data_IF_924585847327
#
_entry.id   IF_924585847327
#
_cell.length_a   1.000
_cell.length_b   1.000
_cell.length_c   1.000
_cell.angle_alpha   90.00
_cell.angle_beta   90.00
_cell.angle_gamma   90.00
#
_symmetry.space_group_name_H-M   'P 1'
#
loop_
_entity.id
_entity.type
_entity.pdbx_description
1 polymer ?
#
# COMPACT_ATOMS: atom_id res chain seq x y z
N UNK A 1 -4.53 -16.55 -20.48
CA UNK A 1 -2.83 -17.05 -19.97
C UNK A 1 -2.20 -16.09 -18.99
N UNK A 2 -1.54 -15.33 -19.49
CA UNK A 2 -0.83 -14.11 -18.87
C UNK A 2 -1.60 -13.40 -17.84
N UNK A 3 -3.09 -12.53 -18.54
CA UNK A 3 -3.59 -11.91 -17.66
C UNK A 3 -4.27 -12.86 -16.52
N UNK A 4 -4.52 -14.00 -16.59
CA UNK A 4 -5.00 -14.86 -15.36
C UNK A 4 -4.16 -15.21 -14.73
N UNK A 5 -2.18 -15.48 -14.69
CA UNK A 5 -1.79 -15.81 -14.00
C UNK A 5 -1.75 -14.76 -13.23
N UNK A 6 -1.88 -13.36 -13.79
CA UNK A 6 -1.77 -11.88 -13.13
C UNK A 6 -2.88 -12.17 -11.81
N UNK A 7 -3.89 -12.11 -12.49
CA UNK A 7 -4.98 -12.01 -11.49
C UNK A 7 -4.65 -13.36 -10.57
N UNK A 8 -4.51 -14.34 -10.12
CA UNK A 8 -4.45 -15.39 -9.82
C UNK A 8 -3.23 -15.19 -8.59
N UNK A 9 -1.90 -14.45 -9.00
CA UNK A 9 -0.49 -14.33 -8.08
C UNK A 9 -1.43 -13.07 -7.52
N UNK A 10 -1.96 -11.68 -8.19
CA UNK A 10 -2.46 -10.83 -7.06
C UNK A 10 -3.33 -11.43 -6.04
N UNK A 11 -4.15 -12.22 -6.55
CA UNK A 11 -5.20 -12.78 -5.48
C UNK A 11 -4.57 -13.68 -4.37
N UNK A 12 -3.90 -14.32 -4.61
CA UNK A 12 -2.62 -14.90 -3.80
C UNK A 12 -2.02 -13.99 -2.55
N UNK A 13 -1.69 -13.50 -3.18
CA UNK A 13 -0.91 -11.94 -2.52
C UNK A 13 -1.95 -11.36 -1.48
N UNK A 14 -3.54 -11.18 -1.95
CA UNK A 14 -4.16 -10.28 -1.39
C UNK A 14 -4.38 -11.41 -0.25
N UNK A 15 -4.52 -12.49 -0.67
CA UNK A 15 -5.05 -13.55 0.59
C UNK A 15 -3.96 -14.03 1.68
N UNK A 16 -2.87 -13.88 1.10
CA UNK A 16 -1.36 -13.67 1.82
C UNK A 16 -1.24 -12.42 3.01
N UNK A 17 -1.67 -11.71 2.16
CA UNK A 17 -1.15 -10.17 3.05
C UNK A 17 -2.29 -10.11 4.16
N UNK A 18 -4.11 -10.45 3.93
CA UNK A 18 -4.98 -10.47 4.81
C UNK A 18 -4.65 -11.40 5.41
N UNK A 19 -4.07 -12.26 5.97
CA UNK A 19 -3.86 -13.67 6.86
C UNK A 19 -2.26 -13.58 7.47
N UNK A 20 -0.95 -12.82 6.95
CA UNK A 20 0.53 -12.50 7.61
C UNK A 20 0.35 -11.75 8.98
N UNK A 21 -0.27 -11.10 9.16
CA UNK A 21 -0.29 -9.70 9.94
C UNK A 21 -1.03 -9.75 11.53
N UNK A 22 -1.54 -11.34 11.67
CA UNK A 22 -2.04 -11.50 12.49
C UNK A 22 -3.38 -10.91 13.10
N UNK A 23 -3.55 -10.26 12.21
CA UNK A 23 -4.88 -8.61 12.25
C UNK A 23 -5.26 -9.71 10.74
N UNK A 24 -6.31 -10.86 11.79
CA UNK A 24 -6.99 -10.98 10.09
C UNK A 24 -8.37 -10.07 9.76
N UNK A 25 -7.93 -9.37 9.01
CA UNK A 25 -9.20 -8.42 7.88
C UNK A 25 -10.09 -9.04 7.43
N UNK A 26 -11.42 -8.59 7.60
CA UNK A 26 -12.48 -9.76 7.01
C UNK A 26 -12.52 -9.40 5.88
N UNK A 27 -12.35 -10.82 4.85
CA UNK A 27 -12.43 -11.18 3.46
C UNK A 27 -13.29 -10.38 2.85
N UNK A 28 -14.48 -10.23 3.62
CA UNK A 28 -15.81 -9.12 2.79
C UNK A 28 -15.26 -7.80 2.65
N UNK A 29 -14.56 -7.09 3.92
CA UNK A 29 -13.95 -5.99 3.59
C UNK A 29 -13.09 -5.57 2.99
N UNK A 30 -12.09 -7.07 2.30
CA UNK A 30 -10.63 -6.63 1.80
C UNK A 30 -11.59 -6.58 -0.03
N UNK A 31 -12.49 -7.51 -0.05
CA UNK A 31 -13.12 -7.86 -0.94
C UNK A 31 -14.48 -6.52 -1.57
N UNK A 32 -14.98 -5.71 -0.33
CA UNK A 32 -15.56 -4.47 -0.98
C UNK A 32 -14.46 -3.24 -1.04
N UNK A 33 -13.67 -3.45 -0.69
CA UNK A 33 -12.31 -2.64 -1.20
C UNK A 33 -12.01 -2.62 -2.42
N UNK A 34 -11.75 -4.47 -2.99
CA UNK A 34 -11.42 -3.94 -4.05
C UNK A 34 -12.24 -3.66 -4.96
N UNK A 35 -13.69 -4.18 -5.05
CA UNK A 35 -14.59 -3.64 -5.55
C UNK A 35 -14.97 -2.14 -6.10
N UNK A 36 -15.02 -1.81 -4.94
CA UNK A 36 -14.91 0.22 -5.16
C UNK A 36 -13.54 0.56 -5.59
N UNK A 37 -12.47 -0.07 -5.37
CA UNK A 37 -11.01 0.36 -6.32
C UNK A 37 -10.91 -0.04 -7.36
N UNK A 38 -11.93 -1.15 -7.91
CA UNK A 38 -11.73 -1.40 -9.63
C UNK A 38 -12.99 -0.29 -9.96
N UNK A 39 -13.79 0.02 -9.45
CA UNK A 39 -15.53 1.07 -10.05
C UNK A 39 -14.01 2.08 -10.22
N UNK A 40 -14.22 2.53 -9.04
CA UNK A 40 -13.25 4.25 -9.24
C UNK A 40 -12.63 4.00 -10.48
N UNK A 41 -11.12 2.86 -10.21
CA UNK A 41 -10.15 3.05 -11.27
C UNK A 41 -10.91 2.79 -12.53
N UNK A 42 -11.70 2.27 -13.37
CA UNK A 42 -12.72 1.80 -14.50
C UNK A 42 -13.17 3.37 -15.14
N UNK A 43 -13.76 4.03 -13.83
CA UNK A 43 -14.79 5.13 -14.34
C UNK A 43 -13.69 6.46 -14.82
N UNK A 44 -12.83 6.35 -13.60
CA UNK A 44 -11.49 7.32 -13.95
C UNK A 44 -10.90 7.17 -15.03
N UNK A 45 -10.86 5.82 -15.99
CA UNK A 45 -10.80 5.58 -17.53
C UNK A 45 -11.53 6.10 -18.20
N UNK A 46 -12.86 6.86 -17.69
CA UNK A 46 -13.73 7.47 -18.67
C UNK A 46 -14.95 6.41 -19.13
N UNK A 47 -14.73 5.07 -18.81
CA UNK A 47 -16.50 4.37 -18.37
C UNK A 47 -17.13 4.48 -18.26
N UNK A 48 -18.12 4.79 -18.41
CA UNK A 48 -19.48 4.97 -18.00
C UNK A 48 -20.41 4.41 -17.11
N UNK A 49 -21.13 4.97 -16.15
CA UNK A 49 -21.06 4.37 -14.72
C UNK A 49 -22.39 3.10 -15.14
N UNK A 50 -23.00 2.87 -16.06
CA UNK A 50 -23.79 2.10 -16.41
C UNK A 50 -23.03 0.79 -17.35
N UNK A 51 -21.88 1.03 -17.83
CA UNK A 51 -21.11 0.05 -18.41
C UNK A 51 -20.49 -0.68 -17.14
N UNK A 52 -19.95 0.35 -16.29
CA UNK A 52 -19.35 -0.25 -15.04
C UNK A 52 -20.17 -1.63 -14.27
N UNK A 53 -21.34 -1.24 -13.99
CA UNK A 53 -22.56 -1.61 -13.32
C UNK A 53 -22.23 -2.92 -14.29
N UNK A 54 -22.69 -3.36 -15.66
CA UNK A 54 -22.62 -3.93 -16.61
C UNK A 54 -21.17 -5.44 -16.20
N UNK A 55 -19.86 -4.47 -16.33
CA UNK A 55 -18.95 -5.18 -16.12
C UNK A 55 -19.10 -6.46 -14.66
N UNK A 56 -19.45 -5.47 -13.88
CA UNK A 56 -19.92 -6.09 -12.46
C UNK A 56 -21.17 -7.35 -12.48
N UNK A 57 -21.69 -7.35 -13.28
CA UNK A 57 -22.86 -8.10 -13.74
C UNK A 57 -24.34 -7.50 -12.45
N UNK A 58 -24.01 -6.36 -12.81
CA UNK A 58 -25.17 -5.44 -11.45
C UNK A 58 -25.83 -4.54 -12.26
N UNK A 59 -27.50 -4.33 -11.95
CA UNK A 59 -27.82 -3.14 -12.16
C UNK A 59 -28.21 -2.02 -11.82
N UNK A 60 -27.87 -0.85 -12.62
CA UNK A 60 -26.93 0.13 -12.58
C UNK A 60 -27.92 0.99 -10.69
N UNK A 61 -28.41 0.51 -10.57
CA UNK A 61 -29.38 1.35 -9.20
C UNK A 61 -28.49 0.44 -8.24
N UNK A 62 -28.49 -0.68 -8.29
CA UNK A 62 -28.02 -2.11 -7.62
C UNK A 62 -26.22 -1.36 -7.42
N UNK A 63 -25.52 -1.04 -8.47
CA UNK A 63 -24.13 -0.83 -8.21
C UNK A 63 -24.05 0.43 -7.92
N UNK A 64 -25.11 1.49 -7.91
CA UNK A 64 -25.14 2.89 -7.36
C UNK A 64 -25.18 2.79 -5.85
N UNK A 65 -26.21 1.79 -5.43
CA UNK A 65 -26.50 1.49 -3.88
C UNK A 65 -25.22 0.91 -3.46
N UNK A 66 -24.66 -0.63 -4.23
CA UNK A 66 -23.22 -0.27 -3.29
C UNK A 66 -22.02 0.29 -3.61
N UNK A 67 -21.70 0.53 -4.42
CA UNK A 67 -20.70 1.97 -4.50
C UNK A 67 -20.60 2.82 -3.24
N UNK A 68 -22.09 3.87 -2.79
CA UNK A 68 -22.46 4.22 -1.92
C UNK A 68 -22.84 3.82 -0.54
N UNK A 69 -23.15 3.00 -0.58
CA UNK A 69 -22.75 1.97 0.58
C UNK A 69 -21.22 1.45 1.48
N UNK A 70 -20.56 1.32 0.47
CA UNK A 70 -18.87 0.97 0.53
C UNK A 70 -18.44 2.33 0.78
N UNK A 71 -18.11 3.64 0.12
CA UNK A 71 -17.69 4.49 0.18
C UNK A 71 -17.99 5.98 0.94
N UNK A 72 -18.89 5.44 1.73
CA UNK A 72 -19.54 6.67 2.61
C UNK A 72 -20.98 6.67 3.32
N UNK A 73 -20.19 6.56 4.75
CA UNK A 73 -21.06 6.12 5.77
C UNK A 73 -22.62 7.62 5.69
N UNK A 74 -23.80 7.37 6.07
CA UNK A 74 -24.90 8.48 5.51
C UNK A 74 -24.65 9.20 7.31
N UNK A 75 -23.81 9.22 8.37
CA UNK A 75 -23.95 9.46 9.56
C UNK A 75 -22.82 10.32 9.96
N UNK A 76 -21.39 9.80 8.86
CA UNK A 76 -20.24 9.97 8.77
C UNK A 76 -19.53 10.33 7.66
N UNK A 77 -19.80 11.65 7.01
CA UNK A 77 -19.50 11.52 5.76
C UNK A 77 -17.91 12.34 5.54
N UNK A 78 -17.11 11.52 4.23
CA UNK A 78 -15.75 11.43 3.89
C UNK A 78 -15.38 10.26 4.58
N UNK A 79 -16.05 9.21 5.37
CA UNK A 79 -15.94 7.95 5.82
C UNK A 79 -16.44 6.69 5.24
N UNK A 80 -16.05 5.69 5.27
CA UNK A 80 -17.15 4.05 5.13
C UNK A 80 -17.18 4.17 6.27
N UNK A 81 -18.02 3.27 6.35
CA UNK A 81 -19.28 2.88 7.49
C UNK A 81 -17.87 2.00 8.51
N UNK A 82 -17.39 1.48 7.74
CA UNK A 82 -16.71 0.60 8.52
C UNK A 82 -15.68 1.56 9.34
N UNK A 83 -15.20 2.63 8.69
CA UNK A 83 -14.39 3.05 9.43
C UNK A 83 -14.65 4.49 9.87
N UNK A 84 -15.59 4.77 10.02
CA UNK A 84 -16.55 5.29 11.01
C UNK A 84 -16.79 4.68 12.10
N UNK A 85 -17.63 3.46 12.08
CA UNK A 85 -17.35 3.33 13.32
C UNK A 85 -16.58 2.66 14.43
N UNK A 86 -15.34 2.30 13.67
CA UNK A 86 -14.41 2.06 13.91
C UNK A 86 -13.80 3.19 14.94
N UNK A 87 -13.45 4.26 14.31
CA UNK A 87 -12.95 5.67 14.67
C UNK A 87 -14.04 6.12 16.02
N UNK A 88 -15.23 6.37 15.76
CA UNK A 88 -16.63 6.16 16.81
C UNK A 88 -16.03 5.34 17.89
N UNK A 89 -15.76 4.08 18.14
CA UNK A 89 -15.28 3.25 18.80
C UNK A 89 -13.67 3.58 19.64
N UNK A 90 -13.15 4.25 18.73
CA UNK A 90 -11.68 4.49 19.29
C UNK A 90 -11.16 5.95 20.16
N UNK A 91 -12.57 6.56 19.27
CA UNK A 91 -12.97 8.09 20.41
C UNK A 91 -13.59 7.95 21.69
N UNK A 92 -14.10 6.74 22.11
CA UNK A 92 -15.06 6.76 23.30
C UNK A 92 -14.55 5.94 24.27
N UNK A 93 -13.95 5.76 24.15
CA UNK A 93 -12.65 4.44 25.06
C UNK A 93 -13.60 2.91 25.46
N UNK A 94 -14.81 3.14 25.17
CA UNK A 94 -15.79 2.16 25.85
C UNK A 94 -17.07 2.82 25.13
N UNK A 95 -17.87 2.20 24.40
CA UNK A 95 -19.52 2.55 23.98
C UNK A 95 -20.49 1.16 23.77
N UNK A 96 -21.24 1.56 24.32
CA UNK A 96 -22.45 0.38 24.06
C UNK A 96 -22.98 0.23 22.64
N UNK A 97 -24.12 -0.98 22.56
CA UNK A 97 -24.41 -1.42 20.83
C UNK A 97 -25.38 0.17 20.83
N UNK A 98 -26.58 0.32 21.71
CA UNK A 98 -27.21 1.21 21.63
C UNK A 98 -26.21 2.45 21.69
N UNK A 99 -25.69 2.75 21.52
CA UNK A 99 -24.72 4.42 22.07
C UNK A 99 -24.33 4.27 19.98
N UNK A 100 -23.73 3.34 19.63
CA UNK A 100 -23.56 2.90 18.52
C UNK A 100 -24.84 3.57 17.27
N UNK A 101 -25.79 2.49 17.46
CA UNK A 101 -27.00 2.78 16.84
C UNK A 101 -27.56 3.92 16.23
N UNK A 102 -27.41 4.85 17.78
CA UNK A 102 -28.25 6.05 18.20
C UNK A 102 -26.75 7.07 17.13
N UNK A 103 -25.51 6.96 17.15
CA UNK A 103 -25.19 7.54 16.33
C UNK A 103 -25.14 7.54 15.23
N UNK A 104 -25.37 6.24 14.45
CA UNK A 104 -25.61 5.72 12.97
C UNK A 104 -26.57 5.26 12.98
N UNK A 105 -27.66 6.49 13.36
CA UNK A 105 -28.75 6.23 13.08
C UNK A 105 -29.55 6.70 11.46
N UNK A 106 -28.77 7.10 10.66
CA UNK A 106 -28.64 7.38 9.63
C UNK A 106 -28.60 6.17 8.43
N UNK A 107 -26.93 5.33 9.10
CA UNK A 107 -26.84 4.03 8.06
C UNK A 107 -27.67 3.09 8.63
N UNK A 108 -28.42 2.11 7.81
CA UNK A 108 -28.90 1.31 7.88
C UNK A 108 -28.77 0.26 9.34
N UNK A 109 -29.59 -0.41 10.33
CA UNK A 109 -28.90 -1.24 11.42
C UNK A 109 -28.46 -1.75 10.83
N UNK A 110 -28.68 -3.23 10.32
CA UNK A 110 -27.92 -3.77 9.60
C UNK A 110 -26.57 -4.22 9.51
N UNK A 111 -26.65 -2.89 8.60
CA UNK A 111 -24.91 -2.42 7.90
C UNK A 111 -24.24 -2.42 9.28
N UNK A 112 -24.80 -1.34 10.08
CA UNK A 112 -24.14 -1.12 11.54
C UNK A 112 -23.67 -2.52 12.20
N UNK A 113 -24.00 -3.15 12.41
CA UNK A 113 -24.15 -4.47 12.87
C UNK A 113 -23.50 -5.50 12.12
N UNK A 114 -23.01 -5.25 11.08
CA UNK A 114 -22.19 -6.36 9.94
C UNK A 114 -21.31 -5.59 10.39
N UNK A 115 -20.54 -4.26 10.06
CA UNK A 115 -19.72 -3.90 10.28
C UNK A 115 -18.44 -4.23 11.77
N UNK A 116 -20.25 -4.28 12.93
CA UNK A 116 -19.36 -4.43 14.10
C UNK A 116 -19.49 -5.40 14.37
N UNK A 117 -19.60 -7.14 13.86
CA UNK A 117 -19.32 -7.93 13.77
C UNK A 117 -18.01 -8.30 13.18
N UNK A 118 -17.86 -7.34 11.65
CA UNK A 118 -16.48 -8.00 11.26
C UNK A 118 -15.53 -7.42 12.05
N UNK A 119 -15.70 -6.39 13.17
CA UNK A 119 -14.85 -5.33 13.70
C UNK A 119 -14.19 -6.57 14.66
N UNK A 120 -15.04 -6.59 15.47
CA UNK A 120 -14.82 -7.58 16.30
C UNK A 120 -14.36 -9.39 15.54
N UNK A 121 -14.70 -9.79 14.78
CA UNK A 121 -14.13 -11.08 14.09
C UNK A 121 -12.60 -11.01 13.59
N UNK A 122 -12.55 -9.41 13.24
CA UNK A 122 -10.77 -8.66 12.66
C UNK A 122 -10.01 -9.08 14.06
N UNK A 123 -10.44 -8.71 15.40
CA UNK A 123 -9.60 -8.49 16.55
C UNK A 123 -9.30 -7.20 16.81
N UNK A 124 -10.14 -6.19 15.96
CA UNK A 124 -9.73 -4.80 16.01
C UNK A 124 -10.55 -4.28 17.21
N UNK A 125 -11.94 -4.59 17.40
CA UNK A 125 -12.97 -4.40 18.47
C UNK A 125 -12.85 -5.65 19.37
N UNK A 126 -13.05 -5.07 20.84
CA UNK A 126 -13.36 -6.57 22.05
C UNK A 126 -14.95 -6.25 21.99
N UNK A 127 -15.01 -7.16 22.22
CA UNK A 127 -16.73 -6.83 22.75
C UNK A 127 -17.12 -7.98 23.96
N UNK A 128 -17.60 -7.33 24.82
CA UNK A 128 -18.38 -8.28 25.93
C UNK A 128 -19.60 -7.98 26.18
N UNK A 129 -20.54 -8.82 26.89
CA UNK A 129 -21.96 -8.55 27.28
C UNK A 129 -22.62 -9.33 25.92
N UNK A 130 -23.64 -9.63 25.90
CA UNK A 130 -24.93 -10.39 25.04
C UNK A 130 -25.98 -9.06 24.65
N UNK A 131 -25.95 -9.14 23.20
CA UNK A 131 -27.55 -8.55 22.89
C UNK A 131 -27.42 -6.71 23.04
N UNK A 132 -28.37 -6.55 23.75
CA UNK A 132 -28.31 -5.27 23.91
C UNK A 132 -27.04 -4.34 24.48
N UNK A 133 -26.76 -5.23 25.52
CA UNK A 133 -25.94 -4.55 26.44
C UNK A 133 -24.27 -5.56 26.68
N UNK A 134 -24.00 -5.67 24.82
CA UNK A 134 -22.47 -5.43 24.34
C UNK A 134 -22.37 -4.73 24.31
N UNK A 135 -20.67 -4.03 25.18
CA UNK A 135 -19.89 -2.91 24.94
C UNK A 135 -18.64 -3.50 24.10
N UNK A 136 -18.31 -2.37 23.67
CA UNK A 136 -17.30 -2.48 22.18
C UNK A 136 -16.65 -1.45 23.32
N UNK A 137 -14.94 -1.93 22.70
CA UNK A 137 -14.09 -1.04 22.76
C UNK A 137 -13.09 -1.05 22.16
N UNK A 138 -12.03 -0.55 21.08
CA UNK A 138 -11.22 -1.09 20.54
C UNK A 138 -9.80 -1.48 21.09
N UNK A 139 -9.20 -2.61 20.58
CA UNK A 139 -7.88 -3.40 21.15
C UNK A 139 -7.42 -2.20 21.44
N UNK A 140 -6.51 -1.96 22.66
CA UNK A 140 -6.14 -1.03 22.89
C UNK A 140 -4.00 -1.47 22.43
N UNK A 141 -3.25 -0.61 22.06
CA UNK A 141 -2.28 -0.81 21.38
C UNK A 141 -0.94 -1.32 22.89
N UNK A 142 -1.59 -1.26 24.27
CA UNK A 142 -0.53 -2.09 25.09
C UNK A 142 -1.26 -3.61 24.89
N UNK A 143 -2.37 -4.12 24.41
CA UNK A 143 -2.74 -5.44 23.94
C UNK A 143 -2.25 -5.57 22.76
N UNK A 144 -1.68 -5.08 22.22
CA UNK A 144 -1.09 -5.00 20.49
C UNK A 144 0.31 -4.53 21.15
N UNK A 145 0.88 -6.18 20.96
CA UNK A 145 2.83 -5.98 21.36
C UNK A 145 3.43 -4.50 20.64
N UNK A 146 3.94 -3.58 21.79
CA UNK A 146 5.16 -2.48 21.16
C UNK A 146 5.68 -2.74 20.36
N UNK A 147 5.68 -4.12 20.25
CA UNK A 147 6.71 -4.61 18.59
C UNK A 147 5.64 -3.80 17.42
N UNK A 148 4.58 -3.95 17.31
CA UNK A 148 3.80 -3.65 16.43
C UNK A 148 3.78 -2.13 15.94
N UNK A 149 3.28 -1.45 17.22
CA UNK A 149 3.42 -0.13 17.14
C UNK A 149 4.99 0.48 16.09
N UNK A 150 5.83 0.35 16.74
CA UNK A 150 7.01 0.50 16.56
C UNK A 150 7.31 -0.21 15.03
N UNK A 151 7.03 -1.17 14.53
CA UNK A 151 7.04 -1.29 13.03
C UNK A 151 6.44 -0.83 12.30
N UNK A 152 5.00 -0.45 12.77
CA UNK A 152 4.24 0.39 12.11
C UNK A 152 4.47 2.06 12.03
N UNK A 153 5.12 2.51 12.43
CA UNK A 153 5.97 3.54 13.02
C UNK A 153 6.78 3.70 11.77
N UNK A 154 7.80 2.62 11.65
CA UNK A 154 9.39 2.17 10.75
C UNK A 154 8.29 2.17 9.25
N UNK A 155 7.43 1.59 8.96
CA UNK A 155 6.89 1.50 7.79
C UNK A 155 6.39 2.82 7.56
N UNK A 156 5.96 3.64 8.18
CA UNK A 156 5.28 4.98 8.04
C UNK A 156 6.63 5.58 7.58
N UNK A 157 7.90 5.93 8.35
CA UNK A 157 8.89 6.33 8.07
C UNK A 157 9.50 6.51 6.14
N UNK A 158 9.85 4.86 6.12
CA UNK A 158 10.12 4.30 5.00
C UNK A 158 9.12 5.48 4.01
N UNK A 159 7.84 4.90 4.19
CA UNK A 159 6.68 5.13 3.06
C UNK A 159 6.85 6.62 2.77
N UNK A 160 6.74 7.06 3.67
CA UNK A 160 7.52 8.87 4.05
C UNK A 160 8.71 9.19 2.99
N UNK A 161 10.04 8.59 3.36
CA UNK A 161 10.79 8.74 2.97
C UNK A 161 10.95 8.40 1.10
N UNK A 162 10.08 7.08 0.69
CA UNK A 162 10.47 6.76 -0.77
C UNK A 162 9.60 7.78 -1.32
N UNK A 163 8.08 8.25 -0.81
CA UNK A 163 7.29 9.07 -1.44
C UNK A 163 8.26 10.41 -1.84
N UNK A 164 8.97 10.98 -0.21
CA UNK A 164 9.78 11.96 -1.35
C UNK A 164 10.85 11.93 -1.98
N UNK A 165 11.70 10.59 -2.11
CA UNK A 165 12.69 10.57 -3.44
C UNK A 165 11.79 10.24 -4.58
N UNK A 166 10.41 9.88 -4.77
CA UNK A 166 9.85 9.50 -5.78
C UNK A 166 9.10 10.85 -6.52
N UNK A 167 9.06 12.03 -5.79
CA UNK A 167 8.69 12.62 -6.47
C UNK A 167 9.48 13.65 -6.14
N UNK A 168 10.83 13.84 -6.02
CA UNK A 168 11.92 14.47 -6.50
C UNK A 168 11.79 15.93 -5.31
N UNK A 169 10.78 15.65 -5.30
CA UNK A 169 10.46 17.61 -5.00
C UNK A 169 9.10 17.64 -4.09
N UNK A 170 8.74 17.79 -3.03
CA UNK A 170 7.58 17.99 -2.45
C UNK A 170 7.15 19.30 -1.46
N UNK A 171 6.14 20.02 -1.56
CA UNK A 171 5.52 20.50 -0.32
C UNK A 171 5.85 19.92 0.63
N UNK A 172 6.16 20.26 1.81
CA UNK A 172 5.91 19.66 3.31
C UNK A 172 4.53 19.70 3.65
N UNK A 173 3.25 20.57 3.45
CA UNK A 173 2.28 20.92 3.60
C UNK A 173 1.60 20.23 2.42
N UNK A 174 1.86 19.13 1.78
CA UNK A 174 1.11 18.66 0.83
C UNK A 174 1.45 17.03 1.17
N UNK A 175 2.33 16.69 1.88
CA UNK A 175 3.31 15.29 2.20
C UNK A 175 1.91 14.32 2.46
N UNK A 176 0.89 15.19 3.96
CA UNK A 176 0.01 14.03 4.75
C UNK A 176 -1.07 14.08 4.05
N UNK A 177 -1.74 15.12 3.04
CA UNK A 177 -2.80 14.42 2.10
C UNK A 177 -1.92 13.66 1.02
N UNK A 178 -0.44 13.36 0.45
CA UNK A 178 -0.13 12.75 -0.63
C UNK A 178 -0.25 11.50 -0.36
N UNK A 179 -0.05 10.95 1.11
CA UNK A 179 0.24 9.84 1.66
C UNK A 179 -1.05 9.23 2.28
N UNK A 180 -2.76 10.44 1.96
CA UNK A 180 -3.37 9.48 3.38
C UNK A 180 -3.41 9.72 4.53
N UNK A 181 -2.47 10.40 5.35
CA UNK A 181 -2.43 10.22 6.90
C UNK A 181 -2.49 10.91 7.64
N UNK A 182 -2.36 11.13 8.48
CA UNK A 182 -2.65 12.36 9.71
C UNK A 182 -1.57 13.28 9.93
N UNK A 183 -1.41 14.38 9.55
CA UNK A 183 -0.98 15.89 9.54
C UNK A 183 0.30 15.26 10.67
N UNK A 184 0.37 14.96 12.06
CA UNK A 184 1.07 15.10 13.57
C UNK A 184 1.89 14.06 12.66
N UNK A 185 1.48 12.56 12.26
CA UNK A 185 2.33 11.12 11.61
C UNK A 185 3.12 11.84 10.47
N UNK A 186 2.35 12.25 9.81
CA UNK A 186 3.37 12.65 8.52
C UNK A 186 4.79 14.17 9.30
N UNK A 187 4.67 14.76 10.08
CA UNK A 187 5.64 15.47 10.77
C UNK A 187 5.97 15.11 11.50
N UNK A 188 6.18 14.07 12.47
CA UNK A 188 7.31 13.26 13.07
C UNK A 188 7.73 12.62 12.06
N UNK A 189 7.63 12.16 10.71
CA UNK A 189 8.42 10.90 10.41
C UNK A 189 9.30 11.95 9.43
N UNK A 190 9.02 12.95 8.67
CA UNK A 190 9.54 13.94 8.36
C UNK A 190 10.52 14.24 9.43
N UNK A 191 10.29 14.94 10.92
CA UNK A 191 11.66 15.61 11.54
C UNK A 191 12.74 14.52 11.44
N UNK A 192 12.17 13.46 12.10
CA UNK A 192 13.21 12.27 12.42
C UNK A 192 14.06 12.04 11.24
N UNK A 193 13.40 12.02 9.80
CA UNK A 193 14.08 11.63 8.30
C UNK A 193 15.07 12.62 8.40
N UNK A 194 14.89 13.97 8.49
CA UNK A 194 15.88 15.45 8.47
C UNK A 194 16.65 15.09 9.77
N UNK A 195 16.77 14.51 10.99
CA UNK A 195 17.51 14.73 12.20
C UNK A 195 18.40 12.86 11.71
N UNK A 196 18.13 11.96 10.81
CA UNK A 196 18.53 11.24 10.11
C UNK A 196 19.57 11.52 8.68
N UNK A 197 20.02 12.54 8.21
CA UNK A 197 20.27 13.48 7.24
C UNK A 197 19.79 12.37 6.05
N UNK A 198 18.46 12.09 5.80
CA UNK A 198 18.02 11.50 4.88
C UNK A 198 17.30 12.49 3.57
N UNK A 199 16.50 13.06 4.92
CA UNK A 199 15.58 14.44 3.70
C UNK A 199 16.37 15.60 3.99
N UNK A 200 16.58 16.45 3.25
CA UNK A 200 16.72 18.10 3.09
C UNK A 200 15.46 18.64 3.00
N UNK A 201 16.00 19.76 3.60
CA UNK A 201 14.28 20.68 3.63
C UNK A 201 15.04 22.39 3.20
N UNK A 202 14.29 23.21 2.80
CA UNK A 202 14.42 24.40 1.84
C UNK A 202 13.96 25.24 3.29
N UNK A 203 14.39 26.92 3.36
CA UNK A 203 14.15 27.58 4.25
C UNK A 203 13.07 28.40 3.42
N UNK A 204 12.41 27.69 2.76
CA UNK A 204 11.22 28.49 2.42
C UNK A 204 9.84 28.81 3.37
N UNK A 205 8.93 29.53 3.27
CA UNK A 205 7.66 29.55 4.24
C UNK A 205 7.60 28.37 4.46
N UNK A 206 7.02 27.68 3.29
CA UNK A 206 6.27 26.30 3.25
C UNK A 206 7.05 25.60 2.26
N UNK A 207 8.16 24.77 3.42
CA UNK A 207 9.51 24.25 2.30
C UNK A 207 9.29 23.30 1.45
N UNK A 208 10.44 22.91 0.99
CA UNK A 208 10.39 21.83 -0.32
C UNK A 208 11.16 20.43 0.52
N UNK A 209 10.87 19.58 0.64
CA UNK A 209 11.41 18.33 0.88
C UNK A 209 11.84 17.47 -0.09
N UNK A 210 13.26 17.15 0.16
CA UNK A 210 14.00 16.26 -1.19
C UNK A 210 14.69 15.41 -0.47
N UNK A 211 14.94 13.95 -0.97
CA UNK A 211 15.69 12.57 -0.63
C UNK A 211 16.52 12.40 -1.91
N UNK A 212 17.69 12.64 -1.43
CA UNK A 212 18.82 12.22 -2.62
C UNK A 212 18.77 10.48 -2.87
N UNK A 213 18.27 9.57 -2.07
CA UNK A 213 18.50 8.41 -2.31
C UNK A 213 17.01 7.89 -1.52
N UNK A 214 16.90 6.66 -1.80
CA UNK A 214 15.93 5.43 -1.04
C UNK A 214 16.52 4.33 -1.03
N UNK A 215 16.96 3.71 0.21
CA UNK A 215 17.51 2.58 0.24
C UNK A 215 17.52 1.69 1.36
N UNK A 216 16.95 0.29 1.05
CA UNK A 216 16.11 -0.56 1.90
C UNK A 216 17.55 -1.33 2.14
N UNK A 217 18.38 -1.86 2.69
CA UNK A 217 19.62 -2.53 2.59
C UNK A 217 19.27 -4.01 2.68
N UNK A 218 19.58 -4.93 1.82
CA UNK A 218 19.52 -6.42 1.96
C UNK A 218 20.00 -7.04 3.41
N UNK A 219 18.53 -7.63 4.40
CA UNK A 219 18.91 -8.39 5.46
C UNK A 219 18.30 -6.97 6.45
N UNK A 220 18.12 -5.81 6.29
CA UNK A 220 17.48 -4.97 6.91
C UNK A 220 16.06 -5.63 7.53
N UNK A 221 15.85 -5.80 8.87
CA UNK A 221 14.50 -6.42 9.68
C UNK A 221 13.52 -5.52 9.84
N UNK A 222 13.67 -4.28 8.83
CA UNK A 222 12.05 -3.31 9.00
C UNK A 222 12.58 -2.47 7.53
N UNK A 223 11.27 -2.25 6.96
CA UNK A 223 11.30 -1.34 6.04
C UNK A 223 11.12 -2.05 4.44
N UNK A 224 11.42 -3.10 4.65
CA UNK A 224 11.15 -4.22 3.45
C UNK A 224 9.89 -4.44 2.83
N UNK A 225 8.52 -3.96 3.63
CA UNK A 225 7.37 -4.05 3.25
C UNK A 225 7.26 -2.81 1.75
N UNK A 226 8.20 -1.51 2.60
CA UNK A 226 8.30 -0.57 1.90
C UNK A 226 8.97 -0.82 -0.01
N UNK A 227 10.34 -1.18 0.61
CA UNK A 227 10.70 -1.59 -0.93
C UNK A 227 10.02 -2.90 -2.17
N UNK A 228 9.26 -3.77 -1.59
CA UNK A 228 8.41 -4.56 -2.15
C UNK A 228 7.17 -3.92 -2.88
N UNK A 229 6.52 -2.73 -1.84
CA UNK A 229 5.79 -1.94 -2.80
C UNK A 229 6.04 -1.20 -3.74
N UNK A 230 7.35 -0.46 -3.78
CA UNK A 230 8.49 0.45 -4.60
C UNK A 230 8.07 -0.57 -5.47
N UNK A 231 9.12 -1.50 -5.70
CA UNK A 231 9.30 -2.61 -6.62
C UNK A 231 7.39 -2.99 -7.51
N UNK A 232 6.95 -3.15 -7.09
CA UNK A 232 5.26 -3.95 -6.93
C UNK A 232 4.72 -2.27 -8.18
N UNK A 233 4.81 -1.51 -7.40
CA UNK A 233 4.42 -0.16 -8.01
C UNK A 233 4.68 0.15 -8.92
N UNK A 234 6.10 -0.20 -9.72
CA UNK A 234 7.26 0.23 -10.70
C UNK A 234 6.54 -1.01 -11.76
N UNK A 235 6.49 -2.19 -11.45
CA UNK A 235 5.88 -3.15 -12.36
C UNK A 235 4.74 -3.06 -12.97
N UNK A 236 3.67 -2.69 -11.71
CA UNK A 236 1.97 -2.81 -12.33
C UNK A 236 1.79 -1.42 -13.29
N UNK A 237 2.93 -0.32 -13.01
CA UNK A 237 2.93 1.14 -13.62
C UNK A 237 3.49 0.76 -15.46
N UNK A 238 4.66 0.00 -15.27
CA UNK A 238 4.99 -0.65 -16.58
C UNK A 238 3.67 -1.78 -17.18
N UNK A 239 3.29 -2.67 -16.59
CA UNK A 239 2.16 -3.13 -17.50
C UNK A 239 0.59 -2.40 -17.26
N UNK A 240 0.41 -1.40 -16.73
CA UNK A 240 -0.83 -0.84 -17.31
C UNK A 240 -0.33 0.29 -18.44
N UNK A 241 1.33 0.77 -18.41
CA UNK A 241 1.53 1.47 -19.06
C UNK A 241 1.34 0.54 -20.72
N UNK A 242 2.04 -0.42 -20.80
CA UNK A 242 1.80 -1.61 -22.18
C UNK A 242 0.53 -1.94 -22.30
N UNK A 243 -0.27 -2.12 -21.43
CA UNK A 243 -2.04 -2.72 -21.77
C UNK A 243 -2.24 -1.44 -23.06
N UNK A 244 -2.14 0.12 -21.93
CA UNK A 244 -2.66 0.91 -22.81
C UNK A 244 -2.24 1.09 -24.00
N UNK A 245 -0.75 0.90 -24.08
CA UNK A 245 -0.38 1.05 -25.86
C UNK A 245 -0.55 -0.24 -26.82
N UNK A 246 -1.68 -0.87 -26.58
CA UNK A 246 -1.73 -1.70 -27.02
C UNK A 246 -1.31 -2.96 -27.34
N UNK A 247 -1.15 -4.26 -27.83
CA UNK A 247 -0.94 -5.32 -27.89
C UNK A 247 0.13 -5.55 -28.71
N UNK A 248 0.54 -4.98 -29.85
CA UNK A 248 1.72 -4.18 -30.70
C UNK A 248 3.15 -3.66 -30.05
N UNK A 249 4.22 -4.28 -30.29
CA UNK A 249 5.57 -3.39 -29.98
C UNK A 249 5.79 -2.56 -31.14
N UNK A 250 5.80 -1.73 -30.17
CA UNK A 250 6.47 -0.06 -31.04
C UNK A 250 8.15 0.13 -31.27
N UNK A 251 8.69 0.10 -31.89
CA UNK A 251 9.86 0.44 -32.25
C UNK A 251 10.75 1.31 -30.97
N UNK A 252 9.43 2.30 -30.53
CA UNK A 252 9.87 3.04 -28.96
C UNK A 252 9.48 2.64 -27.81
N UNK A 253 8.93 1.05 -28.03
CA UNK A 253 9.06 0.65 -26.75
C UNK A 253 10.19 -0.10 -25.89
N UNK A 254 10.68 0.57 -25.22
CA UNK A 254 11.51 0.63 -24.30
C UNK A 254 11.49 -0.23 -22.45
N UNK A 255 9.90 -1.13 -22.99
CA UNK A 255 9.68 -2.03 -21.66
C UNK A 255 10.66 -3.08 -21.50
N UNK A 256 11.71 -3.57 -20.77
CA UNK A 256 12.68 -5.14 -20.62
C UNK A 256 13.03 -5.55 -19.48
N UNK A 257 13.33 -6.32 -19.39
CA UNK A 257 13.95 -7.18 -18.04
C UNK A 257 14.28 -8.49 -18.07
N UNK A 258 14.71 -8.48 -16.62
CA UNK A 258 15.15 -10.06 -16.44
C UNK A 258 15.59 -10.31 -15.08
N UNK A 259 14.97 -11.46 -14.86
CA UNK A 259 14.91 -12.06 -13.51
C UNK A 259 16.28 -13.53 -13.64
N UNK A 260 17.31 -13.24 -13.03
CA UNK A 260 18.19 -14.48 -12.37
C UNK A 260 17.92 -14.86 -11.05
N UNK A 261 18.54 -16.26 -10.96
CA UNK A 261 18.43 -16.75 -9.49
C UNK A 261 19.74 -17.27 -9.78
N UNK A 262 20.56 -17.30 -8.76
CA UNK A 262 21.82 -17.61 -8.27
C UNK A 262 21.49 -19.19 -6.99
N UNK A 263 22.01 -20.24 -7.37
CA UNK A 263 22.12 -21.60 -5.98
C UNK A 263 23.28 -20.96 -5.46
N UNK A 264 23.40 -20.56 -4.54
CA UNK A 264 24.33 -20.33 -3.37
C UNK A 264 24.41 -21.13 -2.16
N UNK A 265 25.53 -21.77 -1.64
CA UNK A 265 25.65 -21.85 -0.08
C UNK A 265 26.46 -21.24 0.64
N UNK A 266 26.57 -21.61 1.91
CA UNK A 266 27.59 -21.02 2.72
C UNK A 266 29.11 -21.00 2.52
N UNK A 267 29.63 -21.82 2.14
CA UNK A 267 31.14 -22.25 1.14
C UNK A 267 30.78 -21.65 -0.35
N UNK A 268 30.30 -21.27 -1.10
CA UNK A 268 30.03 -20.97 -2.34
C UNK A 268 30.99 -19.90 -2.42
N UNK A 269 31.92 -20.06 -3.25
CA UNK A 269 33.54 -19.00 -4.01
C UNK A 269 32.64 -17.94 -4.39
N UNK A 270 31.63 -17.80 -4.62
CA UNK A 270 30.79 -16.83 -5.66
C UNK A 270 29.96 -15.96 -4.41
N UNK A 271 29.30 -16.47 -3.30
CA UNK A 271 28.37 -16.00 -2.56
C UNK A 271 28.85 -14.94 -2.14
N UNK A 272 29.65 -14.07 -1.67
CA UNK A 272 30.01 -12.97 -1.49
C UNK A 272 29.57 -11.63 -2.61
N UNK A 273 30.17 -12.13 -3.55
CA UNK A 273 29.86 -11.49 -4.85
C UNK A 273 28.07 -11.24 -5.25
N UNK A 274 27.55 -12.72 -5.66
CA UNK A 274 26.05 -12.86 -5.69
C UNK A 274 25.29 -11.99 -4.32
N UNK A 275 26.16 -11.65 -3.44
CA UNK A 275 24.89 -11.24 -2.54
C UNK A 275 25.17 -10.09 -2.19
N UNK A 276 26.48 -9.22 -2.80
CA UNK A 276 26.83 -8.47 -3.10
C UNK A 276 26.31 -6.83 -4.34
N UNK A 277 25.56 -8.30 -5.27
CA UNK A 277 24.99 -7.57 -6.08
C UNK A 277 24.43 -6.30 -6.68
N UNK A 278 23.15 -6.50 -5.46
CA UNK A 278 22.07 -5.36 -5.21
C UNK A 278 23.27 -3.54 -4.88
N UNK A 279 23.82 -3.89 -3.88
CA UNK A 279 24.75 -2.74 -3.69
C UNK A 279 25.67 -2.13 -4.49
N UNK A 280 26.19 -2.97 -5.40
CA UNK A 280 27.06 -2.71 -6.95
C UNK A 280 26.22 -1.99 -7.58
N UNK A 281 25.35 -2.36 -8.19
CA UNK A 281 24.01 -2.20 -9.44
C UNK A 281 23.49 -0.82 -8.73
N UNK A 282 22.90 -0.65 -7.11
CA UNK A 282 22.70 0.50 -6.82
C UNK A 282 23.59 1.58 -6.86
N UNK A 283 24.94 1.23 -6.88
CA UNK A 283 25.97 2.51 -6.51
C UNK A 283 26.16 2.91 -7.91
N UNK A 284 26.03 2.22 -9.17
CA UNK A 284 25.57 2.72 -10.09
C UNK A 284 24.90 3.63 -11.01
N UNK A 285 23.16 2.66 -10.42
CA UNK A 285 22.37 3.93 -10.54
C UNK A 285 22.49 5.18 -10.22
N UNK A 286 23.06 5.15 -8.91
CA UNK A 286 22.87 6.46 -8.25
C UNK A 286 23.79 7.55 -8.40
N UNK A 287 24.90 7.04 -9.23
CA UNK A 287 25.55 8.17 -9.79
C UNK A 287 25.33 8.27 -11.48
N UNK A 288 24.47 8.10 -11.57
CA UNK A 288 23.98 8.18 -13.27
C UNK A 288 22.84 9.12 -12.70
N UNK A 289 22.16 8.64 -11.93
CA UNK A 289 21.12 9.78 -10.96
C UNK A 289 21.11 10.86 -10.75
N UNK A 290 22.46 11.20 -9.79
CA UNK A 290 22.90 12.23 -9.69
C UNK A 290 23.18 13.29 -10.24
N UNK A 291 24.12 12.94 -11.75
CA UNK A 291 24.59 13.45 -13.03
C UNK A 291 22.93 13.91 -13.71
N UNK A 292 22.30 13.44 -13.94
CA UNK A 292 21.10 13.66 -14.22
C UNK A 292 20.06 14.69 -13.69
N UNK A 293 20.02 14.66 -12.37
CA UNK A 293 19.67 15.40 -11.26
C UNK A 293 20.36 16.74 -11.87
N UNK A 294 21.49 16.89 -11.53
CA UNK A 294 22.57 17.97 -11.55
C UNK A 294 22.18 18.93 -13.16
N UNK A 295 22.51 17.75 -14.23
CA UNK A 295 22.25 18.67 -15.45
C UNK A 295 21.04 19.25 -15.41
N UNK A 296 19.78 18.37 -15.48
CA UNK A 296 18.26 19.16 -15.49
C UNK A 296 17.91 20.24 -13.99
N UNK A 297 18.80 20.32 -13.61
CA UNK A 297 19.06 21.62 -12.57
C UNK A 297 19.60 22.64 -13.15
N UNK A 298 20.54 22.92 -13.88
CA UNK A 298 21.13 23.44 -14.53
C UNK A 298 20.58 24.16 -15.78
N UNK A 299 19.77 22.81 -16.85
CA UNK A 299 19.13 23.30 -17.78
C UNK A 299 17.91 22.65 -18.02
N UNK A 300 16.61 22.80 -16.96
CA UNK A 300 15.86 22.62 -17.25
C UNK A 300 14.68 22.42 -18.42
N UNK A 301 14.52 20.90 -18.09
CA UNK A 301 13.98 21.18 -19.98
C UNK A 301 12.50 21.25 -19.67
N UNK A 302 12.06 21.06 -20.78
CA UNK A 302 10.26 21.35 -21.06
C UNK A 302 9.48 20.33 -20.82
N UNK A 303 8.82 20.26 -20.16
CA UNK A 303 8.12 19.36 -19.75
C UNK A 303 7.20 18.31 -20.95
N UNK A 304 7.23 18.83 -22.36
CA UNK A 304 6.27 17.75 -23.17
C UNK A 304 7.40 16.97 -23.78
N UNK A 305 9.09 17.19 -23.33
CA UNK A 305 9.92 16.58 -23.87
C UNK A 305 10.84 15.90 -22.84
N UNK A 306 10.16 15.83 -21.22
CA UNK A 306 10.34 14.99 -20.69
C UNK A 306 10.01 12.99 -20.70
N UNK A 307 10.57 12.35 -20.63
CA UNK A 307 10.86 11.02 -20.43
C UNK A 307 11.15 10.31 -19.19
N UNK A 308 10.40 10.41 -18.50
CA UNK A 308 10.84 9.40 -17.31
C UNK A 308 10.79 8.13 -17.79
N UNK A 309 12.19 7.24 -16.92
CA UNK A 309 12.48 6.19 -17.30
C UNK A 309 12.83 6.28 -16.22
N UNK A 310 12.13 4.59 -15.81
CA UNK A 310 12.28 3.82 -14.76
C UNK A 310 12.97 2.66 -14.64
N UNK A 311 14.18 2.89 -13.61
CA UNK A 311 14.99 1.21 -13.74
C UNK A 311 14.48 0.74 -12.28
N UNK A 312 13.95 -0.44 -12.22
CA UNK A 312 13.87 -1.37 -10.83
C UNK A 312 14.47 -2.33 -10.57
N UNK A 313 15.08 -2.44 -9.80
CA UNK A 313 15.88 -3.70 -9.37
C UNK A 313 16.00 -3.79 -8.12
N UNK A 314 15.78 -5.28 -7.50
CA UNK A 314 15.62 -5.80 -6.29
C UNK A 314 16.24 -7.21 -6.28
N UNK A 315 16.58 -7.59 -4.97
CA UNK A 315 17.45 -9.06 -4.53
C UNK A 315 16.28 -9.26 -2.96
N UNK A 316 16.17 -10.44 -2.94
CA UNK A 316 15.59 -11.69 -2.64
C UNK A 316 16.26 -12.50 -2.15
N UNK A 317 16.36 -13.00 -0.96
CA UNK A 317 17.42 -14.36 -0.38
C UNK A 317 16.21 -15.35 0.24
N UNK A 318 16.21 -16.87 -0.21
CA UNK A 318 14.89 -17.24 0.43
C UNK A 318 16.03 -18.60 0.65
N UNK A 319 15.69 -19.51 1.61
CA UNK A 319 16.55 -20.70 1.85
C UNK A 319 15.78 -21.74 1.44
N UNK A 320 16.14 -22.69 0.48
CA UNK A 320 15.95 -23.79 -0.09
C UNK A 320 15.22 -24.81 0.89
N UNK A 321 14.61 -24.46 2.24
CA UNK A 321 13.98 -25.46 3.44
C UNK A 321 12.40 -25.06 3.21
N UNK A 322 12.72 -23.22 3.05
CA UNK A 322 11.30 -22.86 2.76
C UNK A 322 10.38 -22.66 2.19
N UNK A 323 11.49 -23.19 0.39
CA UNK A 323 10.50 -23.21 -0.38
C UNK A 323 9.62 -24.49 -0.62
N UNK A 324 10.30 -25.65 0.19
CA UNK A 324 9.60 -26.93 -0.13
C UNK A 324 8.50 -27.09 0.74
N UNK A 325 8.09 -26.32 1.78
CA UNK A 325 7.10 -26.86 2.36
C UNK A 325 5.97 -25.76 1.39
N UNK A 326 5.79 -24.90 1.11
CA UNK A 326 4.83 -24.48 0.51
C UNK A 326 4.18 -25.30 -0.93
N UNK A 327 5.30 -25.62 -1.70
CA UNK A 327 4.78 -27.07 -2.69
C UNK A 327 4.61 -28.06 -2.10
N UNK A 328 4.70 -28.67 -0.94
CA UNK A 328 4.38 -30.12 -0.26
C UNK A 328 2.45 -29.67 -0.03
N UNK A 329 2.59 -28.49 0.45
CA UNK A 329 1.06 -27.96 0.49
C UNK A 329 0.46 -28.45 -0.28
N UNK A 330 0.50 -27.76 -1.60
CA UNK A 330 -0.22 -27.70 -2.71
C UNK A 330 -0.69 -28.94 -3.78
N UNK A 331 -0.09 -30.24 -2.79
CA UNK A 331 -0.24 -31.27 -3.42
C UNK A 331 -0.40 -32.80 -2.61
N UNK A 332 -1.05 -32.58 -1.90
CA UNK A 332 -1.69 -33.35 -0.80
C UNK A 332 -3.39 -33.59 -1.64
N UNK A 333 -3.71 -34.51 -1.79
CA UNK A 333 -5.38 -34.88 -2.16
C UNK A 333 -6.49 -33.98 -1.84
#
# INVERSE_FOLDING_TARGET
>A
MLIDSIVQQTTTLIAQLSTAAGIRAPLSHVADQVFVDLAREIERQGVGRKVVADMFGLALRSYQRKVQRLTESASMRGRTLWGAVHAFISEQERVNRTQIAQHFARDPEEHVAAVLNDLVSSGLVYATGRGARSVYRVVTQAEQSADADQEAAENLLHLVWLTIHRELRIRRSELARRLAIDAKSAERAVERLIAENRVTISDDADPWLEAAEFAIPVGGSRGWEVAVFDHFSAVAAAIAAKVRSGPGSRAADVLGGATLSFDVHDEHPLQHEVLGLLSRVRAEVNEVWARVVEHNRQHPPPAERLRRVTFYFGQSVQDAGETREDTASERAP
#
